data_IF_715029292875
#
_entry.id   IF_715029292875
#
_cell.length_a   1.000
_cell.length_b   1.000
_cell.length_c   1.000
_cell.angle_alpha   90.00
_cell.angle_beta   90.00
_cell.angle_gamma   90.00
#
_symmetry.space_group_name_H-M   'P 1'
#
loop_
_entity.id
_entity.type
_entity.pdbx_description
1 polymer ?
#
# COMPACT_ATOMS: atom_id res chain seq x y z
N UNK A 1 -20.72 42.80 79.75
CA UNK A 1 -19.74 42.21 80.15
C UNK A 1 -20.39 40.73 79.83
N UNK A 2 -19.43 40.05 79.77
CA UNK A 2 -19.25 38.45 79.40
C UNK A 2 -20.27 37.65 78.70
N UNK A 3 -19.29 37.60 77.91
CA UNK A 3 -19.13 36.37 76.97
C UNK A 3 -19.09 35.07 77.07
N UNK A 4 -20.12 33.70 76.39
CA UNK A 4 -19.92 32.57 76.65
C UNK A 4 -19.94 32.11 75.10
N UNK A 5 -18.26 31.68 74.82
CA UNK A 5 -18.05 31.16 73.93
C UNK A 5 -18.79 29.85 74.15
N UNK A 6 -19.61 29.48 73.14
CA UNK A 6 -19.81 27.80 72.67
C UNK A 6 -18.61 26.94 72.07
N UNK A 7 -17.62 26.51 72.32
CA UNK A 7 -16.51 26.02 71.59
C UNK A 7 -17.25 24.40 70.90
N UNK A 8 -18.07 24.72 69.84
CA UNK A 8 -18.48 23.05 69.51
C UNK A 8 -17.20 22.37 68.49
N UNK A 9 -16.92 21.75 69.43
CA UNK A 9 -15.51 20.96 68.74
C UNK A 9 -16.87 19.30 67.68
N UNK A 10 -16.01 20.56 66.25
CA UNK A 10 -16.51 18.95 65.26
C UNK A 10 -15.33 18.14 65.03
N UNK A 11 -15.97 17.43 65.56
CA UNK A 11 -15.19 16.13 65.10
C UNK A 11 -15.50 15.39 64.09
N UNK A 12 -14.42 15.93 62.99
CA UNK A 12 -14.12 15.77 61.35
C UNK A 12 -13.88 13.80 61.32
N UNK A 13 -15.34 13.43 61.67
CA UNK A 13 -15.08 12.05 61.24
C UNK A 13 -14.21 12.07 59.65
N UNK A 14 -12.55 11.59 59.58
CA UNK A 14 -11.86 11.67 58.65
C UNK A 14 -12.44 9.58 58.35
N UNK A 15 -13.19 9.67 57.24
CA UNK A 15 -13.39 7.94 57.21
C UNK A 15 -12.02 8.13 56.09
N UNK A 16 -12.23 6.88 56.04
CA UNK A 16 -10.63 5.92 55.18
C UNK A 16 -10.65 6.62 54.29
N UNK A 17 -9.54 7.46 53.61
CA UNK A 17 -9.13 7.70 52.75
C UNK A 17 -8.40 6.66 51.52
N UNK A 18 -9.34 6.31 50.73
CA UNK A 18 -8.94 5.38 49.70
C UNK A 18 -7.65 5.76 48.94
N UNK A 19 -6.58 5.29 49.27
CA UNK A 19 -5.54 5.61 48.72
C UNK A 19 -5.61 5.00 47.02
N UNK A 20 -6.31 5.63 46.34
CA UNK A 20 -6.48 5.15 45.16
C UNK A 20 -5.22 4.87 44.77
N UNK A 21 -5.11 3.49 44.55
CA UNK A 21 -4.38 3.02 43.96
C UNK A 21 -3.39 3.57 42.77
N UNK A 22 -2.45 4.28 43.06
CA UNK A 22 -1.94 5.50 42.10
C UNK A 22 -0.91 4.49 41.11
N UNK A 23 -0.45 5.17 39.86
CA UNK A 23 0.36 4.59 39.00
C UNK A 23 1.67 3.77 39.84
N UNK A 24 1.60 2.69 39.40
CA UNK A 24 2.35 1.65 40.10
C UNK A 24 3.11 1.36 39.28
N UNK A 25 4.69 0.73 39.42
CA UNK A 25 5.83 0.08 38.57
C UNK A 25 5.11 -1.22 37.88
N UNK A 26 4.29 -2.03 38.61
CA UNK A 26 3.62 -3.17 38.28
C UNK A 26 2.91 -2.79 36.76
N UNK A 27 2.07 -1.77 36.90
CA UNK A 27 1.37 -0.62 35.72
C UNK A 27 2.26 -0.85 34.52
N UNK A 28 2.89 -0.20 34.82
CA UNK A 28 3.77 0.40 34.17
C UNK A 28 4.71 -0.58 33.30
N UNK A 29 5.13 -1.84 33.99
CA UNK A 29 5.97 -3.04 33.58
C UNK A 29 4.31 -3.34 32.19
N UNK A 30 3.29 -4.02 32.93
CA UNK A 30 1.87 -4.41 31.92
C UNK A 30 2.02 -4.05 31.33
N UNK A 31 2.27 -2.65 31.01
CA UNK A 31 1.72 -1.45 29.45
C UNK A 31 2.96 -2.46 28.66
N UNK A 32 4.30 -1.75 29.19
CA UNK A 32 5.50 -1.76 28.05
C UNK A 32 5.52 -3.34 27.71
N UNK A 33 5.37 -4.32 28.84
CA UNK A 33 5.18 -5.91 28.26
C UNK A 33 4.11 -5.93 27.30
N UNK A 34 3.10 -5.75 27.42
CA UNK A 34 2.13 -5.99 26.28
C UNK A 34 2.58 -5.23 24.96
N UNK A 35 3.20 -3.90 24.90
CA UNK A 35 2.94 -3.13 23.63
C UNK A 35 4.98 -3.67 23.20
N UNK A 36 5.67 -4.07 23.83
CA UNK A 36 6.66 -4.67 23.11
C UNK A 36 6.11 -5.90 22.88
N UNK A 37 5.51 -7.27 23.68
CA UNK A 37 4.93 -8.26 23.12
C UNK A 37 4.15 -8.18 21.33
N UNK A 38 3.41 -7.20 21.10
CA UNK A 38 2.79 -6.76 19.86
C UNK A 38 3.42 -6.32 19.27
N UNK A 39 4.48 -5.29 19.38
CA UNK A 39 5.46 -5.14 18.52
C UNK A 39 5.84 -6.37 17.78
N UNK A 40 6.62 -7.26 18.57
CA UNK A 40 7.20 -8.58 17.86
C UNK A 40 6.35 -9.52 17.38
N UNK A 41 5.34 -9.39 17.65
CA UNK A 41 4.24 -10.18 17.01
C UNK A 41 3.79 -9.73 15.50
N UNK A 42 3.81 -8.54 15.84
CA UNK A 42 3.67 -7.50 14.52
C UNK A 42 4.47 -7.98 13.59
N UNK A 43 5.96 -7.67 13.82
CA UNK A 43 7.13 -7.55 13.19
C UNK A 43 7.26 -8.98 12.64
N UNK A 44 6.81 -10.12 13.28
CA UNK A 44 7.06 -11.40 12.87
C UNK A 44 6.21 -11.67 11.34
N UNK A 45 5.05 -11.32 11.48
CA UNK A 45 3.80 -11.55 10.60
C UNK A 45 3.99 -10.29 9.59
N UNK A 46 4.82 -9.48 9.64
CA UNK A 46 5.20 -8.33 8.15
C UNK A 46 6.52 -8.53 7.72
N UNK A 47 7.68 -8.93 8.28
CA UNK A 47 8.91 -9.34 8.46
C UNK A 47 8.89 -10.37 6.67
N UNK A 48 9.54 -9.55 5.69
CA UNK A 48 9.77 -10.39 4.66
C UNK A 48 8.28 -10.54 3.92
N UNK A 49 7.51 -9.80 3.96
CA UNK A 49 6.38 -9.60 2.85
C UNK A 49 6.64 -8.67 1.69
N UNK A 50 6.31 -9.52 0.96
CA UNK A 50 6.80 -9.01 -0.33
C UNK A 50 5.54 -7.73 -1.12
N UNK A 51 5.93 -6.81 -2.07
CA UNK A 51 4.73 -5.94 -2.25
C UNK A 51 3.24 -6.55 -2.59
N UNK A 52 3.85 -7.70 -3.39
CA UNK A 52 2.21 -8.27 -3.27
C UNK A 52 1.29 -8.84 -2.34
N UNK A 53 2.32 -9.22 -1.36
CA UNK A 53 1.64 -9.75 -0.31
C UNK A 53 1.10 -8.68 0.51
N UNK A 54 1.90 -7.39 0.98
CA UNK A 54 1.15 -6.24 1.42
C UNK A 54 0.35 -5.44 0.93
N UNK A 55 -0.02 -5.79 -0.77
CA UNK A 55 -1.11 -5.51 -0.68
C UNK A 55 -2.51 -6.51 -1.12
N UNK A 56 -2.32 -7.83 -1.02
CA UNK A 56 -3.43 -8.34 -0.92
C UNK A 56 -4.86 -8.06 -0.58
N UNK A 57 -5.56 -8.00 -0.95
CA UNK A 57 -6.88 -8.24 -0.22
C UNK A 57 -8.08 -9.31 -0.93
N UNK A 58 -8.79 -10.36 0.42
CA UNK A 58 -9.37 -11.22 -0.01
C UNK A 58 -10.46 -10.93 -0.72
N UNK A 59 -11.02 -9.88 -0.76
CA UNK A 59 -11.64 -9.29 -1.96
C UNK A 59 -12.17 -7.55 -1.75
N UNK A 60 -12.91 -6.77 -3.28
CA UNK A 60 -12.13 -5.73 -3.28
C UNK A 60 -12.60 -4.40 -2.26
N UNK A 61 -13.45 -4.82 -1.38
CA UNK A 61 -13.92 -4.12 -0.03
C UNK A 61 -13.14 -4.07 1.11
N UNK A 62 -12.02 -5.70 1.09
CA UNK A 62 -11.63 -5.77 2.55
C UNK A 62 -10.11 -4.83 2.38
N UNK A 63 -9.70 -5.02 3.51
CA UNK A 63 -8.16 -4.28 4.08
C UNK A 63 -7.33 -5.35 3.38
N UNK A 64 -6.10 -4.65 3.03
CA UNK A 64 -4.90 -5.85 2.70
C UNK A 64 -4.03 -5.26 4.01
N UNK A 65 -2.86 -6.15 4.02
CA UNK A 65 -2.04 -6.18 5.35
C UNK A 65 -1.38 -4.83 5.57
N UNK A 66 -1.01 -4.46 4.41
CA UNK A 66 -0.33 -2.36 4.24
C UNK A 66 -1.80 -2.13 5.30
N UNK A 67 -3.15 -2.00 4.79
CA UNK A 67 -4.07 -0.88 5.61
C UNK A 67 -4.36 -1.17 6.96
N UNK A 68 -4.26 -2.61 7.19
CA UNK A 68 -4.55 -2.81 8.53
C UNK A 68 -3.08 -2.22 9.29
N UNK A 69 -2.24 -2.08 8.83
CA UNK A 69 -0.94 -1.71 9.86
C UNK A 69 -1.06 -0.46 9.61
N UNK A 70 -1.52 0.55 8.34
CA UNK A 70 -1.74 2.16 8.32
C UNK A 70 -2.84 2.30 9.28
N UNK A 71 -3.75 1.33 9.89
CA UNK A 71 -4.97 1.75 10.38
C UNK A 71 -4.28 1.51 11.86
N UNK A 72 -3.52 0.53 12.72
CA UNK A 72 -2.96 0.02 14.06
C UNK A 72 -1.94 2.06 14.31
N UNK A 73 -1.05 1.96 13.13
CA UNK A 73 -0.41 3.74 13.58
C UNK A 73 -1.27 4.81 13.38
N UNK A 74 -2.64 4.46 13.02
CA UNK A 74 -3.48 5.78 13.19
C UNK A 74 -3.57 5.74 14.54
N UNK A 75 -3.66 4.52 14.98
CA UNK A 75 -4.40 4.74 16.46
C UNK A 75 -3.16 4.81 17.32
N UNK A 76 -1.91 4.08 17.25
CA UNK A 76 -0.85 4.98 17.77
C UNK A 76 -1.03 6.33 18.08
N UNK A 77 -0.82 7.11 16.97
CA UNK A 77 -0.85 8.56 16.76
C UNK A 77 -2.17 8.96 18.32
N UNK A 78 -3.23 9.06 17.14
CA UNK A 78 -4.60 9.50 18.00
C UNK A 78 -4.59 9.19 19.06
N UNK A 79 -4.59 8.18 19.64
CA UNK A 79 -4.34 7.93 21.48
C UNK A 79 -3.10 8.52 22.11
N UNK A 80 -2.06 8.89 21.61
CA UNK A 80 -0.65 9.61 21.95
C UNK A 80 -1.15 10.86 22.38
N UNK A 81 -1.75 11.44 21.32
CA UNK A 81 -2.20 13.26 20.91
C UNK A 81 -3.24 13.19 22.59
N UNK A 82 -4.07 12.33 22.89
CA UNK A 82 -5.48 12.48 23.33
C UNK A 82 -4.57 12.38 24.47
N UNK A 83 -3.82 10.94 25.17
CA UNK A 83 -2.85 10.92 26.50
C UNK A 83 -2.66 12.33 26.54
N UNK A 84 -1.33 12.25 25.82
CA UNK A 84 -0.56 13.55 26.25
C UNK A 84 -1.05 15.00 26.85
N UNK A 85 -2.75 15.13 25.75
CA UNK A 85 -3.55 16.63 26.32
C UNK A 85 -3.90 16.54 27.83
N UNK A 86 -4.35 15.12 27.81
CA UNK A 86 -4.59 14.56 29.21
C UNK A 86 -4.35 14.21 30.65
N UNK A 87 -2.74 14.32 30.45
CA UNK A 87 -1.41 14.05 30.94
C UNK A 87 -1.03 15.80 31.78
N UNK A 88 -1.88 16.46 31.07
CA UNK A 88 -1.02 18.29 30.95
C UNK A 88 -2.28 18.59 31.50
N UNK A 89 -3.62 18.25 32.08
CA UNK A 89 -4.17 18.17 32.78
C UNK A 89 -4.58 17.66 34.21
N UNK A 90 -5.55 18.67 35.28
CA UNK A 90 -5.56 18.41 36.48
C UNK A 90 -6.00 16.93 36.64
N UNK A 91 -5.41 16.13 37.64
CA UNK A 91 -6.07 14.56 37.61
C UNK A 91 -8.00 14.85 38.40
N UNK A 92 -8.57 14.09 37.81
CA UNK A 92 -9.89 13.68 38.40
C UNK A 92 -9.80 11.92 38.89
N UNK A 93 -9.66 12.18 40.18
CA UNK A 93 -9.49 10.99 40.77
C UNK A 93 -11.49 10.18 41.15
N UNK A 94 -11.96 11.59 41.55
CA UNK A 94 -13.59 11.28 41.63
C UNK A 94 -14.06 10.21 40.31
N UNK A 95 -13.64 10.22 39.57
CA UNK A 95 -14.41 9.91 38.45
C UNK A 95 -13.20 8.63 37.92
N UNK A 96 -12.94 7.72 39.20
CA UNK A 96 -12.83 6.41 38.93
C UNK A 96 -14.29 5.24 39.05
N UNK A 97 -15.53 5.27 39.35
CA UNK A 97 -16.58 4.87 39.11
C UNK A 97 -17.23 4.84 37.76
N UNK A 98 -16.71 6.01 37.10
CA UNK A 98 -17.73 6.04 35.74
C UNK A 98 -16.52 5.34 34.27
N UNK A 99 -15.77 4.19 35.15
CA UNK A 99 -15.21 3.27 33.87
C UNK A 99 -15.84 2.09 34.14
N UNK A 100 -15.43 1.38 33.21
CA UNK A 100 -15.61 -0.32 33.55
C UNK A 100 -14.65 -0.74 33.49
N UNK A 101 -14.08 -2.01 34.15
CA UNK A 101 -12.83 -2.51 34.52
C UNK A 101 -12.28 -3.05 33.59
N UNK A 102 -10.62 -3.22 33.34
CA UNK A 102 -9.69 -3.37 32.14
C UNK A 102 -10.09 -4.77 31.61
N UNK A 103 -10.71 -5.37 31.99
CA UNK A 103 -11.38 -7.09 31.58
C UNK A 103 -12.34 -6.25 31.00
N UNK A 104 -13.34 -5.91 30.84
CA UNK A 104 -14.17 -5.18 29.67
C UNK A 104 -13.75 -4.85 28.50
N UNK A 105 -12.79 -4.20 28.15
CA UNK A 105 -11.64 -3.53 26.89
C UNK A 105 -11.19 -5.03 26.62
N UNK A 106 -10.65 -6.03 27.15
CA UNK A 106 -9.94 -6.78 26.69
C UNK A 106 -10.75 -7.74 25.90
N UNK A 107 -11.70 -8.31 26.72
CA UNK A 107 -12.63 -9.04 26.04
C UNK A 107 -13.18 -8.56 25.00
N UNK A 108 -13.87 -7.11 25.01
CA UNK A 108 -14.07 -6.25 24.01
C UNK A 108 -13.47 -6.59 22.83
N UNK A 109 -12.27 -6.25 22.70
CA UNK A 109 -11.08 -6.41 21.90
C UNK A 109 -10.80 -8.01 21.37
N UNK A 110 -11.14 -8.72 21.91
CA UNK A 110 -11.06 -10.00 21.75
C UNK A 110 -12.11 -10.80 21.03
N UNK A 111 -13.47 -10.36 21.36
CA UNK A 111 -14.47 -10.71 20.01
C UNK A 111 -14.21 -10.34 19.07
N UNK A 112 -14.97 -11.23 17.82
CA UNK A 112 -14.66 -11.12 16.56
C UNK A 112 -15.80 -10.77 15.62
N UNK A 113 -16.76 -9.76 16.48
CA UNK A 113 -17.93 -9.65 15.51
C UNK A 113 -17.19 -8.30 14.82
N UNK A 114 -17.66 -8.03 13.63
CA UNK A 114 -17.56 -7.10 12.18
C UNK A 114 -17.58 -5.56 13.12
N UNK A 115 -15.90 -4.64 12.79
CA UNK A 115 -16.46 -3.21 13.09
C UNK A 115 -16.47 -2.58 11.80
N UNK A 116 -16.67 -1.40 11.94
CA UNK A 116 -16.44 -0.60 11.12
C UNK A 116 -15.83 0.60 11.44
N UNK A 117 -14.70 0.53 11.03
CA UNK A 117 -13.29 2.18 11.51
C UNK A 117 -13.99 3.33 11.12
N UNK A 118 -14.01 4.34 12.49
CA UNK A 118 -14.32 5.60 11.90
C UNK A 118 -13.56 6.26 10.46
N UNK A 119 -14.53 7.21 10.05
CA UNK A 119 -13.86 7.88 9.10
C UNK A 119 -12.44 8.42 9.24
N UNK A 120 -12.05 8.86 10.19
CA UNK A 120 -10.69 9.36 10.71
C UNK A 120 -9.68 8.53 10.50
N UNK A 121 -9.81 7.26 10.84
CA UNK A 121 -9.36 5.78 11.33
C UNK A 121 -9.54 4.62 10.11
N UNK A 122 -10.21 5.40 8.59
CA UNK A 122 -9.92 4.51 7.68
C UNK A 122 -8.61 4.36 6.90
N UNK A 123 -7.44 3.47 6.71
CA UNK A 123 -6.46 3.81 5.52
C UNK A 123 -6.75 4.47 4.57
N UNK A 124 -5.89 5.33 4.29
CA UNK A 124 -5.75 6.70 3.22
C UNK A 124 -4.50 6.07 2.24
N UNK A 125 -4.06 4.88 2.74
CA UNK A 125 -3.11 4.19 1.80
C UNK A 125 -1.60 5.06 1.37
N UNK A 126 -1.77 6.13 2.38
CA UNK A 126 -0.72 7.17 1.98
C UNK A 126 0.74 6.43 1.95
N UNK A 127 1.06 5.81 2.81
CA UNK A 127 2.38 4.85 2.61
C UNK A 127 2.22 3.89 1.85
N UNK A 128 3.80 3.25 1.26
CA UNK A 128 3.85 2.06 0.15
C UNK A 128 4.55 0.82 1.01
N UNK A 129 3.75 -0.25 0.88
CA UNK A 129 4.13 -1.86 1.32
C UNK A 129 4.70 -1.87 2.33
N UNK A 130 6.27 -1.56 2.73
CA UNK A 130 6.69 -1.99 4.24
C UNK A 130 6.70 -0.44 5.09
N UNK A 131 6.52 0.51 4.28
CA UNK A 131 6.62 2.07 4.87
C UNK A 131 5.76 1.96 5.87
N UNK A 132 4.65 1.53 5.84
CA UNK A 132 3.56 1.30 6.95
C UNK A 132 4.03 0.53 7.97
N UNK A 133 4.71 -0.31 8.25
CA UNK A 133 5.79 -0.84 9.60
C UNK A 133 6.39 0.49 10.50
N UNK A 134 7.28 1.14 9.16
CA UNK A 134 7.85 2.34 9.71
C UNK A 134 6.82 3.38 10.60
N UNK A 135 6.25 3.50 10.22
CA UNK A 135 4.92 4.65 10.32
C UNK A 135 4.14 4.12 11.63
N UNK A 136 4.14 2.55 11.80
CA UNK A 136 3.43 2.22 13.32
C UNK A 136 4.02 1.67 13.98
N UNK A 137 5.51 2.16 14.20
CA UNK A 137 6.81 1.87 14.81
C UNK A 137 7.37 3.13 15.58
N UNK A 138 7.29 4.09 14.54
CA UNK A 138 7.41 5.54 15.23
C UNK A 138 6.34 5.72 15.95
N UNK A 139 5.06 5.76 15.88
CA UNK A 139 4.01 5.92 16.86
C UNK A 139 4.69 5.19 17.73
N UNK A 140 4.78 3.65 17.94
CA UNK A 140 4.54 2.86 18.86
C UNK A 140 6.10 3.22 20.10
N UNK A 141 7.18 4.09 19.59
CA UNK A 141 8.33 4.01 20.30
C UNK A 141 7.97 5.17 21.15
N UNK A 142 7.16 6.34 20.64
CA UNK A 142 6.61 7.56 21.38
C UNK A 142 5.51 7.02 22.70
N UNK A 143 4.83 6.03 22.40
CA UNK A 143 3.81 5.43 23.31
C UNK A 143 4.53 5.15 24.41
N UNK A 144 5.76 4.03 23.83
CA UNK A 144 6.90 3.29 25.21
C UNK A 144 7.52 4.41 25.89
N UNK A 145 8.32 5.44 25.02
CA UNK A 145 8.64 6.37 26.15
C UNK A 145 8.35 7.24 26.51
N UNK A 146 6.62 7.77 26.71
CA UNK A 146 5.86 8.55 27.08
C UNK A 146 5.80 7.36 28.65
N UNK A 147 5.94 6.17 28.28
CA UNK A 147 5.46 5.12 29.56
C UNK A 147 6.63 5.06 30.43
N UNK A 148 7.70 5.22 29.78
CA UNK A 148 8.82 4.69 30.28
C UNK A 148 9.39 6.22 31.39
N UNK A 149 8.81 7.20 30.97
CA UNK A 149 9.72 8.87 31.49
C UNK A 149 8.22 9.71 32.09
N UNK A 150 7.46 8.91 32.18
CA UNK A 150 6.35 9.77 33.05
C UNK A 150 6.23 9.58 34.59
N UNK A 151 6.08 10.69 34.72
CA UNK A 151 5.61 10.23 36.51
C UNK A 151 4.28 10.91 36.71
N UNK A 152 3.51 10.86 35.88
CA UNK A 152 1.90 11.41 35.88
C UNK A 152 1.05 10.08 36.32
N UNK A 153 0.69 9.99 36.63
CA UNK A 153 -0.54 8.73 37.22
C UNK A 153 -1.78 8.83 36.24
N UNK A 154 -1.01 7.24 35.16
CA UNK A 154 -2.37 6.99 34.35
C UNK A 154 -3.91 6.22 34.93
N UNK A 155 -3.58 6.77 36.02
CA UNK A 155 -5.11 5.76 36.57
C UNK A 155 -5.97 7.44 37.25
N UNK A 156 -5.67 8.08 36.95
CA UNK A 156 -6.13 9.34 37.55
C UNK A 156 -6.42 10.74 36.24
N UNK A 157 -6.28 10.22 35.31
CA UNK A 157 -6.94 11.15 34.20
C UNK A 157 -7.95 10.44 33.09
N UNK A 158 -8.60 11.42 33.16
CA UNK A 158 -9.82 10.79 32.38
C UNK A 158 -10.47 10.93 30.99
N UNK A 159 -10.97 10.76 29.85
CA UNK A 159 -11.70 11.39 28.39
C UNK A 159 -12.95 10.88 28.40
N UNK A 160 -13.45 11.65 27.84
CA UNK A 160 -15.01 11.55 27.64
C UNK A 160 -15.39 10.67 26.41
N UNK A 161 -16.31 9.74 26.31
CA UNK A 161 -16.97 8.75 25.32
C UNK A 161 -18.39 9.39 25.01
N UNK A 162 -18.64 8.91 24.46
CA UNK A 162 -20.51 9.37 24.29
C UNK A 162 -21.01 8.22 24.17
N UNK A 163 -21.02 6.96 25.12
CA UNK A 163 -21.89 6.50 25.71
C UNK A 163 -22.08 6.91 27.24
N UNK A 164 -21.32 8.01 27.91
CA UNK A 164 -21.51 8.98 29.16
C UNK A 164 -20.55 8.02 29.75
N UNK A 165 -19.34 6.46 29.66
CA UNK A 165 -18.74 6.21 30.12
C UNK A 165 -17.25 6.82 30.01
N UNK A 166 -16.54 7.04 31.00
CA UNK A 166 -14.96 7.26 30.98
C UNK A 166 -13.90 6.24 30.45
N UNK A 167 -13.05 6.65 29.97
CA UNK A 167 -11.39 5.94 30.16
C UNK A 167 -10.31 6.72 30.48
N UNK A 168 -9.30 5.69 31.26
CA UNK A 168 -8.27 6.56 31.82
C UNK A 168 -6.99 6.11 30.89
N UNK A 169 -5.77 7.38 31.42
CA UNK A 169 -5.21 7.23 30.46
C UNK A 169 -4.35 5.44 29.92
N UNK A 170 -4.48 4.37 31.35
CA UNK A 170 -3.82 3.34 31.53
C UNK A 170 -4.92 2.92 30.31
N UNK A 171 -6.35 2.60 30.56
CA UNK A 171 -7.15 1.65 29.48
C UNK A 171 -6.91 2.16 28.18
N UNK A 172 -6.73 3.81 28.32
CA UNK A 172 -6.48 3.80 26.62
C UNK A 172 -4.86 3.41 26.12
N UNK A 173 -4.04 2.46 27.02
CA UNK A 173 -2.90 1.67 26.30
C UNK A 173 -3.21 0.58 26.44
N UNK A 174 -4.23 0.02 27.21
CA UNK A 174 -4.82 -1.40 26.74
C UNK A 174 -5.64 -1.87 25.55
N UNK A 175 -6.53 -0.74 25.44
CA UNK A 175 -7.35 -0.64 24.17
C UNK A 175 -6.23 -0.63 22.99
N UNK A 176 -5.18 0.37 23.39
CA UNK A 176 -4.02 0.30 22.04
C UNK A 176 -3.33 -1.47 21.83
N UNK A 177 -2.90 -1.85 22.63
CA UNK A 177 -2.21 -3.28 22.39
C UNK A 177 -3.33 -4.54 22.46
N UNK A 178 -4.90 -4.19 22.86
CA UNK A 178 -5.74 -5.18 22.51
C UNK A 178 -5.77 -5.19 21.31
N UNK A 179 -5.82 -3.77 20.77
CA UNK A 179 -6.69 -3.41 19.24
C UNK A 179 -4.95 -4.12 18.24
N UNK A 180 -4.29 -4.22 18.68
CA UNK A 180 -2.94 -5.07 17.59
C UNK A 180 -3.32 -6.46 17.63
N UNK A 181 -3.46 -6.64 19.35
CA UNK A 181 -3.94 -8.03 19.51
C UNK A 181 -4.98 -8.80 18.21
N UNK A 182 -6.04 -7.94 17.99
CA UNK A 182 -7.29 -8.17 17.05
C UNK A 182 -6.88 -7.95 15.75
N UNK A 183 -5.54 -6.77 15.10
CA UNK A 183 -5.31 -6.58 14.25
C UNK A 183 -4.50 -7.96 13.43
N UNK A 184 -3.77 -8.47 14.75
CA UNK A 184 -2.84 -9.69 14.51
C UNK A 184 -3.88 -10.79 13.84
N UNK A 185 -4.84 -11.11 14.57
CA UNK A 185 -5.56 -11.59 14.37
C UNK A 185 -6.61 -11.65 12.46
N UNK A 186 -6.32 -10.53 11.99
CA UNK A 186 -6.85 -10.38 10.91
C UNK A 186 -5.85 -10.23 9.78
N UNK A 187 -4.32 -9.97 10.68
CA UNK A 187 -3.17 -10.54 9.57
C UNK A 187 -2.95 -11.61 9.22
N UNK A 188 -3.24 -12.62 10.30
CA UNK A 188 -3.18 -13.96 10.38
C UNK A 188 -4.20 -14.68 9.14
N UNK A 189 -5.73 -14.35 9.24
CA UNK A 189 -6.31 -14.46 8.33
C UNK A 189 -6.34 -14.51 7.30
N UNK A 190 -5.67 -13.19 6.87
CA UNK A 190 -5.39 -12.80 5.09
C UNK A 190 -4.25 -13.45 4.89
N UNK A 191 -3.10 -13.71 5.30
CA UNK A 191 -1.94 -14.90 5.18
C UNK A 191 -2.86 -16.33 5.02
N UNK A 192 -3.31 -16.78 5.45
CA UNK A 192 -3.94 -17.79 5.56
C UNK A 192 -4.42 -18.17 3.86
N UNK A 193 -5.28 -16.99 3.78
CA UNK A 193 -6.20 -17.30 2.44
C UNK A 193 -5.59 -17.92 1.40
N UNK A 194 -6.35 -18.77 0.77
CA UNK A 194 -5.73 -19.60 -0.35
C UNK A 194 -4.65 -19.05 -1.70
N UNK A 195 -5.32 -17.89 -2.02
CA UNK A 195 -4.67 -16.83 -3.06
C UNK A 195 -3.54 -15.97 -2.27
N UNK A 196 -3.09 -15.91 -1.25
CA UNK A 196 -2.64 -15.03 -0.69
C UNK A 196 -1.44 -15.42 -1.17
N UNK A 197 -0.51 -14.75 -2.04
CA UNK A 197 0.75 -14.52 -2.66
C UNK A 197 1.61 -15.63 -1.94
N UNK A 198 2.65 -16.75 -2.34
CA UNK A 198 3.60 -17.65 -1.44
C UNK A 198 5.09 -16.65 -1.72
N UNK A 199 5.54 -16.87 -0.77
CA UNK A 199 6.68 -16.76 -1.15
C UNK A 199 7.32 -17.52 -2.23
N UNK A 200 8.33 -16.11 -3.15
CA UNK A 200 9.07 -16.49 -4.21
C UNK A 200 8.13 -16.27 -5.36
N UNK A 201 7.20 -16.06 -5.45
CA UNK A 201 6.24 -15.43 -6.25
C UNK A 201 6.77 -13.05 -6.39
N UNK A 202 8.25 -13.09 -5.83
CA UNK A 202 8.58 -11.74 -5.90
C UNK A 202 9.15 -11.54 -7.55
N UNK A 203 8.25 -10.67 -8.02
CA UNK A 203 8.58 -10.33 -9.28
C UNK A 203 9.91 -9.22 -9.46
N UNK A 204 11.14 -9.64 -9.98
CA UNK A 204 12.60 -9.01 -9.98
C UNK A 204 12.35 -7.91 -10.91
N UNK A 205 11.14 -6.90 -10.59
CA UNK A 205 10.76 -5.56 -11.77
C UNK A 205 12.36 -5.09 -12.46
N UNK A 206 13.42 -5.06 -11.91
CA UNK A 206 14.87 -4.57 -12.85
C UNK A 206 14.78 -5.54 -14.33
N UNK A 207 14.85 -7.34 -13.75
CA UNK A 207 14.94 -7.85 -13.99
C UNK A 207 14.19 -8.42 -15.39
N UNK A 208 12.91 -8.55 -14.74
CA UNK A 208 11.66 -8.76 -15.36
C UNK A 208 11.26 -7.49 -16.56
N UNK A 209 11.21 -6.57 -15.91
CA UNK A 209 11.51 -4.85 -17.09
C UNK A 209 12.47 -5.08 -18.24
N UNK A 210 14.01 -5.58 -18.17
CA UNK A 210 14.81 -5.79 -18.89
C UNK A 210 14.48 -6.99 -20.08
N UNK A 211 13.84 -8.43 -19.52
CA UNK A 211 13.36 -9.03 -20.33
C UNK A 211 12.46 -8.59 -21.40
N UNK A 212 11.14 -7.85 -20.55
CA UNK A 212 10.26 -7.30 -21.32
C UNK A 212 10.47 -6.48 -22.58
N UNK A 213 12.22 -5.63 -22.32
CA UNK A 213 12.24 -4.51 -22.60
C UNK A 213 13.25 -5.40 -24.44
N UNK A 214 13.66 -6.08 -24.23
CA UNK A 214 14.66 -6.81 -25.35
C UNK A 214 13.53 -7.16 -25.82
N UNK A 215 12.05 -7.68 -25.97
CA UNK A 215 11.16 -8.97 -26.29
C UNK A 215 11.07 -7.43 -27.50
N UNK A 216 10.07 -6.37 -26.42
CA UNK A 216 9.65 -5.24 -27.21
C UNK A 216 10.62 -4.51 -28.65
N UNK A 217 12.07 -5.03 -28.09
CA UNK A 217 13.67 -4.48 -28.92
C UNK A 217 13.09 -5.33 -30.45
N UNK A 218 12.87 -6.37 -30.07
CA UNK A 218 13.02 -7.23 -30.63
C UNK A 218 12.15 -7.64 -31.96
N UNK A 219 10.83 -7.67 -31.31
CA UNK A 219 10.02 -7.34 -32.27
C UNK A 219 9.81 -6.66 -33.08
N UNK A 220 9.64 -4.74 -32.66
CA UNK A 220 10.52 -3.65 -33.64
C UNK A 220 11.70 -3.65 -34.26
N UNK A 221 12.54 -4.68 -34.62
CA UNK A 221 13.25 -4.58 -34.84
C UNK A 221 12.56 -5.52 -36.23
N UNK A 222 12.38 -6.76 -36.20
CA UNK A 222 11.60 -7.61 -36.59
C UNK A 222 10.68 -7.08 -37.71
N UNK A 223 9.89 -6.12 -37.28
CA UNK A 223 8.89 -5.44 -37.96
C UNK A 223 9.57 -5.07 -38.71
N UNK A 224 10.06 -3.84 -38.75
CA UNK A 224 10.90 -2.28 -39.07
C UNK A 224 11.53 -3.69 -40.64
N UNK A 225 12.72 -4.52 -40.12
CA UNK A 225 12.90 -5.24 -41.10
C UNK A 225 12.92 -6.35 -41.97
N UNK A 226 10.54 -6.31 -41.70
CA UNK A 226 9.78 -6.87 -42.60
C UNK A 226 10.40 -8.14 -42.17
N UNK A 227 10.73 -9.29 -41.16
CA UNK A 227 11.00 -10.20 -40.78
C UNK A 227 9.94 -10.54 -40.07
N UNK A 228 8.47 -11.16 -40.84
CA UNK A 228 7.39 -12.30 -40.63
C UNK A 228 7.52 -13.13 -39.04
N UNK A 229 8.81 -14.25 -39.78
CA UNK A 229 8.90 -15.18 -38.94
C UNK A 229 9.50 -14.49 -37.91
N UNK A 230 10.11 -13.86 -38.06
CA UNK A 230 10.80 -13.10 -36.51
C UNK A 230 9.66 -11.96 -35.45
N UNK A 231 9.35 -11.47 -36.41
CA UNK A 231 8.30 -10.66 -35.78
C UNK A 231 6.80 -11.87 -34.70
N UNK A 232 7.05 -12.84 -35.42
CA UNK A 232 5.58 -13.29 -34.77
C UNK A 232 5.80 -14.31 -33.88
N UNK A 233 7.08 -14.40 -33.33
CA UNK A 233 7.63 -15.46 -32.71
C UNK A 233 7.49 -14.38 -31.08
N UNK A 234 7.33 -13.53 -31.20
CA UNK A 234 7.18 -12.38 -30.21
C UNK A 234 6.16 -12.47 -29.58
N UNK A 235 4.85 -12.49 -30.08
CA UNK A 235 3.53 -12.33 -29.62
C UNK A 235 3.21 -13.39 -29.39
N UNK A 236 2.18 -13.11 -28.26
CA UNK A 236 1.47 -14.01 -27.42
C UNK A 236 -0.32 -14.40 -28.37
N UNK A 237 0.31 -15.43 -28.92
CA UNK A 237 -0.78 -16.03 -29.93
C UNK A 237 -2.21 -16.78 -29.50
N UNK A 238 -3.17 -15.19 -28.95
CA UNK A 238 -3.90 -16.18 -28.10
C UNK A 238 -5.54 -15.06 -28.49
N UNK A 239 -6.35 -15.67 -27.91
CA UNK A 239 -7.81 -14.85 -29.10
C UNK A 239 -8.21 -13.49 -28.39
N UNK A 240 -7.61 -13.03 -27.37
CA UNK A 240 -7.35 -12.11 -26.53
C UNK A 240 -5.97 -11.05 -27.31
N UNK A 241 -5.36 -11.25 -28.41
CA UNK A 241 -4.09 -10.43 -28.64
C UNK A 241 -5.10 -9.60 -29.76
N UNK A 242 -4.50 -8.42 -29.34
CA UNK A 242 -4.70 -7.22 -30.16
C UNK A 242 -3.44 -6.27 -30.39
N UNK A 243 -3.98 -5.37 -31.57
CA UNK A 243 -3.62 -4.27 -32.30
C UNK A 243 -4.07 -3.10 -32.53
N UNK A 244 -3.60 -2.08 -32.45
CA UNK A 244 -4.03 -1.25 -32.97
C UNK A 244 -2.79 0.16 -33.50
N UNK A 245 -3.48 1.25 -34.44
CA UNK A 245 -2.84 1.82 -34.89
C UNK A 245 -3.54 3.00 -35.13
N UNK A 246 -2.97 4.95 -35.04
CA UNK A 246 -3.82 5.56 -36.03
C UNK A 246 -3.72 5.74 -37.20
N UNK A 247 -3.83 6.25 -38.25
CA UNK A 247 -3.75 6.87 -39.84
C UNK A 247 -3.13 8.30 -39.87
N UNK A 248 -2.74 8.29 -41.01
CA UNK A 248 -2.40 10.00 -41.31
C UNK A 248 -3.79 11.10 -41.38
N UNK A 249 -4.99 10.25 -41.99
CA UNK A 249 -5.74 11.32 -42.19
C UNK A 249 -6.82 11.04 -41.35
N UNK A 250 -6.38 10.83 -39.84
CA UNK A 250 -7.39 10.60 -38.32
C UNK A 250 -8.27 9.64 -38.37
N UNK A 251 -7.95 8.18 -39.38
CA UNK A 251 -8.80 6.65 -39.34
C UNK A 251 -7.69 6.28 -38.39
N UNK A 252 -8.40 5.14 -37.86
CA UNK A 252 -7.61 4.25 -36.77
C UNK A 252 -7.87 2.33 -37.92
N UNK A 253 -6.74 1.27 -37.60
CA UNK A 253 -7.13 0.17 -37.76
C UNK A 253 -6.36 -0.53 -36.25
N UNK A 254 -7.65 -1.33 -36.21
CA UNK A 254 -7.97 -2.16 -34.77
C UNK A 254 -8.30 -3.39 -34.99
N UNK A 255 -7.44 -4.30 -34.75
CA UNK A 255 -7.62 -6.04 -35.31
C UNK A 255 -7.68 -6.55 -33.02
N UNK A 256 -8.53 -7.66 -33.12
CA UNK A 256 -8.87 -8.17 -31.88
C UNK A 256 -8.54 -9.86 -32.16
N UNK A 257 -7.94 -10.84 -31.28
CA UNK A 257 -7.47 -11.83 -31.70
C UNK A 257 -6.54 -12.45 -32.71
N UNK A 258 -5.87 -13.13 -32.67
CA UNK A 258 -4.44 -13.36 -32.98
C UNK A 258 -4.69 -14.10 -34.60
N UNK A 259 -5.61 -14.80 -34.74
CA UNK A 259 -5.38 -14.86 -36.28
C UNK A 259 -5.91 -13.19 -37.45
N UNK A 260 -6.60 -12.38 -36.59
CA UNK A 260 -6.82 -11.16 -37.73
C UNK A 260 -5.50 -10.53 -37.18
N UNK A 261 -4.80 -10.34 -36.16
CA UNK A 261 -3.22 -9.97 -36.24
C UNK A 261 -2.38 -10.26 -36.99
N UNK A 262 -2.31 -11.36 -37.22
CA UNK A 262 -1.67 -12.36 -38.17
C UNK A 262 -1.66 -11.85 -39.10
N UNK A 263 -2.86 -12.48 -39.81
CA UNK A 263 -3.05 -12.05 -41.17
C UNK A 263 -2.47 -10.73 -41.54
N UNK A 264 -3.56 -9.66 -40.36
CA UNK A 264 -2.85 -7.82 -41.09
C UNK A 264 -1.25 -8.06 -41.13
N UNK A 265 -0.73 -8.14 -40.36
CA UNK A 265 0.89 -8.43 -40.10
C UNK A 265 1.19 -8.80 -41.15
N UNK A 266 0.95 -10.06 -41.67
CA UNK A 266 1.80 -10.60 -42.90
C UNK A 266 1.55 -10.23 -44.27
N UNK A 267 0.18 -9.55 -44.57
CA UNK A 267 -0.42 -8.98 -45.76
C UNK A 267 0.69 -7.61 -45.54
N UNK A 268 0.75 -6.90 -44.56
CA UNK A 268 1.69 -5.62 -44.17
C UNK A 268 2.74 -6.01 -44.60
N UNK A 269 3.63 -6.55 -43.80
CA UNK A 269 5.02 -6.86 -44.17
C UNK A 269 5.39 -7.37 -45.66
N UNK A 270 4.46 -8.35 -46.23
CA UNK A 270 4.87 -8.59 -47.73
C UNK A 270 4.21 -7.74 -48.77
N UNK A 271 3.54 -6.51 -48.76
CA UNK A 271 3.12 -5.22 -49.43
C UNK A 271 4.16 -4.53 -49.15
N UNK A 272 5.14 -4.02 -48.18
CA UNK A 272 5.51 -3.70 -48.12
C UNK A 272 7.15 -3.47 -47.36
N UNK A 273 7.96 -3.90 -48.91
CA UNK A 273 9.51 -4.59 -48.52
C UNK A 273 10.33 -3.22 -48.50
N UNK A 274 11.34 -3.75 -47.48
CA UNK A 274 12.18 -2.56 -47.61
C UNK A 274 13.50 -2.30 -47.85
N UNK A 275 13.85 -0.90 -48.52
CA UNK A 275 14.59 -1.05 -49.27
C UNK A 275 16.17 -0.94 -48.68
N UNK A 276 17.39 -0.38 -49.53
CA UNK A 276 18.46 -1.31 -49.72
C UNK A 276 19.05 -1.01 -48.20
N UNK A 277 18.60 -0.24 -46.92
CA UNK A 277 18.42 -0.19 -45.90
C UNK A 277 18.52 -1.19 -45.34
N UNK A 278 17.68 -1.97 -45.44
CA UNK A 278 17.18 -3.78 -44.84
C UNK A 278 16.12 -3.23 -43.45
N UNK A 279 15.90 -2.17 -43.50
CA UNK A 279 15.44 -1.50 -42.20
C UNK A 279 14.24 -0.10 -42.73
N UNK A 280 13.09 0.26 -42.46
CA UNK A 280 12.29 0.95 -42.97
C UNK A 280 12.47 2.48 -41.77
N UNK A 281 13.27 1.98 -40.31
CA UNK A 281 13.87 3.02 -39.45
C UNK A 281 14.78 2.24 -38.49
N UNK A 282 15.88 2.56 -39.09
CA UNK A 282 17.15 2.26 -38.34
C UNK A 282 17.55 2.90 -37.26
N UNK A 283 16.57 4.12 -36.90
CA UNK A 283 17.25 4.57 -35.06
C UNK A 283 15.35 4.63 -34.40
N UNK A 284 15.51 4.15 -33.45
CA UNK A 284 14.23 4.11 -32.16
C UNK A 284 14.95 4.86 -31.30
N UNK A 285 14.24 5.44 -30.57
CA UNK A 285 14.63 6.65 -29.81
C UNK A 285 13.27 6.06 -28.06
N UNK A 286 13.35 5.95 -27.76
CA UNK A 286 12.29 5.55 -26.57
C UNK A 286 12.57 6.40 -25.51
N UNK A 287 11.52 7.03 -24.54
CA UNK A 287 11.53 7.95 -23.13
C UNK A 287 10.40 7.88 -22.63
N UNK A 288 10.47 8.27 -21.19
CA UNK A 288 9.51 8.20 -20.33
C UNK A 288 8.67 6.50 -20.56
N UNK A 289 9.35 5.49 -20.10
CA UNK A 289 9.08 4.19 -19.76
C UNK A 289 8.25 4.38 -18.34
N UNK A 290 6.93 3.97 -18.25
CA UNK A 290 6.14 3.19 -17.27
C UNK A 290 5.77 2.20 -17.28
N UNK A 291 5.73 0.93 -16.41
CA UNK A 291 5.83 -0.20 -16.43
C UNK A 291 5.07 -0.57 -15.06
N UNK A 292 3.74 -1.55 -15.21
CA UNK A 292 3.23 -1.85 -13.83
C UNK A 292 2.75 -3.36 -14.26
N UNK A 293 3.54 -4.07 -13.15
CA UNK A 293 3.34 -5.25 -13.31
C UNK A 293 1.80 -5.99 -12.02
N UNK A 294 1.23 -6.95 -13.32
CA UNK A 294 0.31 -7.25 -12.28
C UNK A 294 0.68 -8.79 -11.99
N UNK A 295 1.16 -9.45 -10.80
CA UNK A 295 1.82 -10.35 -11.06
C UNK A 295 3.37 -10.92 -11.39
N UNK A 296 3.62 -12.36 -11.63
CA UNK A 296 5.40 -12.65 -12.30
C UNK A 296 4.77 -12.44 -13.81
N UNK A 297 3.54 -12.93 -14.24
CA UNK A 297 3.26 -13.25 -15.86
C UNK A 297 2.19 -12.40 -16.45
N UNK A 298 2.25 -11.22 -15.71
CA UNK A 298 1.73 -9.80 -16.97
C UNK A 298 2.01 -8.28 -16.28
N UNK A 299 2.15 -7.67 -17.13
CA UNK A 299 2.63 -6.16 -17.54
C UNK A 299 2.02 -5.55 -18.38
N UNK A 300 1.73 -3.99 -17.82
CA UNK A 300 1.38 -3.11 -18.56
C UNK A 300 2.58 -1.99 -18.73
N UNK A 301 2.47 -1.65 -19.84
CA UNK A 301 3.84 -0.88 -20.41
C UNK A 301 2.70 0.67 -20.76
N UNK A 302 3.38 1.81 -20.67
CA UNK A 302 3.90 2.96 -21.77
C UNK A 302 4.79 3.75 -21.74
N UNK A 303 5.33 4.32 -22.96
CA UNK A 303 6.36 5.14 -22.94
C UNK A 303 6.04 6.18 -24.58
N UNK A 304 6.87 7.08 -24.75
CA UNK A 304 7.31 7.66 -26.42
C UNK A 304 7.92 7.00 -26.74
N UNK A 305 8.00 7.27 -28.06
CA UNK A 305 8.88 6.60 -29.31
C UNK A 305 9.45 7.56 -30.22
N UNK A 306 10.43 7.84 -30.66
CA UNK A 306 10.91 8.49 -31.90
C UNK A 306 11.24 7.34 -33.03
N UNK A 307 10.77 7.44 -34.21
CA UNK A 307 11.34 6.35 -35.15
C UNK A 307 11.41 7.39 -36.20
N UNK A 308 12.56 6.82 -36.78
CA UNK A 308 13.25 7.46 -38.19
C UNK A 308 12.70 7.30 -39.11
N UNK A 309 13.20 8.22 -39.89
CA UNK A 309 12.59 7.77 -41.42
C UNK A 309 14.28 6.96 -41.91
N UNK A 310 13.80 6.47 -43.14
CA UNK A 310 14.72 5.46 -43.71
C UNK A 310 16.07 5.85 -43.64
N UNK A 311 16.59 7.13 -44.37
CA UNK A 311 17.87 7.94 -43.99
C UNK A 311 18.35 7.74 -42.69
N UNK A 312 17.45 7.78 -41.75
CA UNK A 312 17.49 8.29 -40.26
C UNK A 312 18.22 9.75 -39.51
N UNK A 313 17.26 10.14 -40.46
CA UNK A 313 17.45 11.81 -39.95
C UNK A 313 16.46 12.68 -39.66
N UNK A 314 15.09 12.58 -39.71
CA UNK A 314 13.91 12.59 -39.33
C UNK A 314 13.55 11.98 -37.91
N UNK A 315 12.61 11.97 -36.95
CA UNK A 315 11.80 11.47 -36.51
C UNK A 315 10.21 11.66 -36.40
N UNK A 316 9.96 10.38 -36.61
CA UNK A 316 8.26 10.74 -35.79
C UNK A 316 7.66 10.45 -34.32
N UNK A 317 7.13 11.04 -33.73
CA UNK A 317 6.63 10.88 -32.56
C UNK A 317 5.31 9.92 -32.55
N UNK A 318 5.68 8.34 -31.68
CA UNK A 318 4.65 7.89 -31.55
C UNK A 318 4.53 7.35 -29.47
N UNK A 319 2.74 7.54 -28.97
CA UNK A 319 2.59 7.00 -27.81
C UNK A 319 2.41 5.73 -27.84
N UNK A 320 3.29 5.26 -27.56
CA UNK A 320 2.93 3.32 -27.13
C UNK A 320 2.42 2.60 -25.98
N UNK A 321 1.49 1.70 -26.20
CA UNK A 321 0.91 1.27 -24.95
C UNK A 321 0.96 -0.25 -25.03
N UNK A 322 1.62 -1.12 -24.38
CA UNK A 322 2.07 -2.76 -24.40
C UNK A 322 1.05 -3.36 -23.44
N UNK A 323 0.33 -4.60 -23.56
CA UNK A 323 0.09 -5.72 -22.25
C UNK A 323 1.07 -6.67 -22.47
N UNK A 324 2.00 -6.91 -22.30
CA UNK A 324 2.93 -7.95 -22.12
C UNK A 324 2.27 -9.48 -20.86
N UNK A 325 2.47 -10.79 -21.50
CA UNK A 325 2.40 -11.64 -20.84
C UNK A 325 3.25 -12.74 -21.09
N UNK A 326 3.65 -13.85 -20.32
CA UNK A 326 4.73 -14.65 -19.80
C UNK A 326 3.76 -15.86 -20.78
N UNK A 327 4.34 -16.85 -21.50
CA UNK A 327 3.87 -17.66 -22.05
C UNK A 327 4.61 -18.72 -22.26
N UNK A 328 5.06 -20.13 -20.79
CA UNK A 328 5.73 -20.87 -20.50
C UNK A 328 7.80 -20.46 -20.57
N UNK A 329 7.20 -19.50 -19.45
CA UNK A 329 8.41 -18.48 -18.60
C UNK A 329 8.90 -17.77 -19.96
N UNK A 330 8.35 -17.37 -20.92
CA UNK A 330 9.24 -16.15 -21.46
C UNK A 330 8.01 -14.81 -22.01
N UNK A 331 7.94 -13.60 -21.90
CA UNK A 331 7.06 -12.76 -22.24
C UNK A 331 6.89 -13.10 -24.02
N UNK A 332 6.03 -12.09 -23.93
CA UNK A 332 5.10 -12.34 -25.25
C UNK A 332 4.38 -10.92 -25.40
N UNK A 333 4.14 -10.62 -26.34
CA UNK A 333 3.13 -9.21 -26.56
C UNK A 333 1.84 -9.71 -26.85
N UNK A 334 0.58 -9.59 -25.87
CA UNK A 334 -0.29 -9.54 -26.10
C UNK A 334 -1.01 -8.52 -26.72
N UNK A 335 -0.95 -7.33 -26.51
CA UNK A 335 -1.66 -6.22 -26.92
C UNK A 335 -0.71 -5.28 -27.74
N UNK A 336 -0.49 -4.32 -28.72
CA UNK A 336 -0.18 -3.42 -29.44
C UNK A 336 -0.99 -2.68 -29.33
N UNK A 337 -0.90 -1.20 -29.21
CA UNK A 337 -1.76 0.43 -29.58
C UNK A 337 -0.22 1.37 -30.26
N UNK A 338 0.00 1.92 -30.87
CA UNK A 338 0.56 3.08 -31.58
C UNK A 338 -0.06 4.44 -31.78
N UNK A 339 -0.23 5.12 -31.13
CA UNK A 339 -0.49 6.30 -31.51
C UNK A 339 0.70 7.61 -32.73
N UNK A 340 0.88 7.57 -33.55
CA UNK A 340 1.36 8.11 -34.51
C UNK A 340 1.23 9.77 -34.62
N UNK A 341 2.19 11.00 -34.21
CA UNK A 341 2.18 12.14 -34.38
C UNK A 341 2.45 11.90 -36.01
N UNK A 342 1.54 12.28 -37.36
CA UNK A 342 1.58 12.37 -38.57
C UNK A 342 2.47 13.76 -39.16
N UNK A 343 1.97 14.34 -38.17
CA UNK A 343 2.16 16.11 -38.39
C UNK A 343 4.04 16.47 -37.96
N UNK A 344 3.83 15.94 -36.99
CA UNK A 344 5.60 16.96 -36.15
C UNK A 344 6.55 15.78 -36.75
N UNK A 345 7.65 16.44 -37.05
CA UNK A 345 8.88 15.79 -37.48
C UNK A 345 9.98 16.50 -35.98
N UNK A 346 10.87 15.81 -35.79
CA UNK A 346 12.26 15.93 -35.13
C UNK A 346 13.73 15.89 -35.56
N UNK A 347 14.61 16.53 -35.42
CA UNK A 347 15.63 16.16 -35.96
C UNK A 347 16.30 15.09 -34.51
N UNK A 348 17.20 14.80 -34.85
CA UNK A 348 18.18 13.46 -33.36
C UNK A 348 18.44 15.04 -32.40
N UNK A 349 19.53 15.91 -32.63
CA UNK A 349 20.01 17.17 -31.56
C UNK A 349 18.50 17.70 -31.08
N UNK A 350 16.92 17.59 -31.15
CA UNK A 350 15.89 17.91 -30.40
C UNK A 350 15.59 16.59 -30.00
N UNK A 351 16.02 15.32 -29.83
CA UNK A 351 15.69 14.96 -28.92
C UNK A 351 16.74 14.14 -27.98
N UNK A 352 18.15 14.96 -27.56
CA UNK A 352 18.90 14.81 -26.57
C UNK A 352 18.34 15.46 -25.58
#
# INVERSE_FOLDING_TARGET
MKDLLFLLCLLLVAGPIRTQQGWTEEARQYLLDNLNRTTAELEKEVAGLSESQWHFREKPDSWSVAQVIEHLGIYERKYYDERYLLSLMPPEPELADSTSPDSYYLDWMAEEQPHTAPGSAVPLELMKGKDNWAYFLAGRERNVKMIETTEVDFGAHYTYRSNGKRWNIHQLYIILFAHCDRHLRQIRRIKSHPEFPKEGMEVNEEKERAAILKVIQAETDCFFSRDYDCWKQHWAQEAHAFQAWNNADGSFDARTGWAAVDKEIADYIKNNPVGPAKTSHPKVIRKNFVVKFYGSEAAYLTWGQYNSDAEGQQFRYSKESRIMEKHEGEWKIAHVSAFWDYKNRFTEEQLK
#
